data_IF_233825588958
#
_entry.id   IF_233825588958
#
_cell.length_a   1.000
_cell.length_b   1.000
_cell.length_c   1.000
_cell.angle_alpha   90.00
_cell.angle_beta   90.00
_cell.angle_gamma   90.00
#
_symmetry.space_group_name_H-M   'P 1'
#
loop_
_entity.id
_entity.type
_entity.pdbx_description
1 polymer ?
#
# COMPACT_ATOMS: atom_id res chain seq x y z
N UNK A 1 -6.63 14.57 -69.80
CA UNK A 1 -6.89 13.21 -69.84
C UNK A 1 -4.92 12.77 -68.56
N UNK A 2 -5.46 12.18 -67.78
CA UNK A 2 -4.15 11.85 -66.66
C UNK A 2 -5.18 11.07 -65.71
N UNK A 3 -4.95 9.78 -65.47
CA UNK A 3 -5.88 8.95 -64.87
C UNK A 3 -5.93 8.90 -63.44
N UNK A 4 -6.92 8.94 -62.66
CA UNK A 4 -7.67 8.84 -60.92
C UNK A 4 -6.64 8.11 -60.57
N UNK A 5 -5.89 7.66 -59.49
CA UNK A 5 -5.95 7.02 -58.50
C UNK A 5 -6.97 6.45 -57.53
N UNK A 6 -7.78 4.80 -57.79
CA UNK A 6 -8.67 4.45 -56.84
C UNK A 6 -7.51 3.23 -55.77
N UNK A 7 -7.36 3.53 -54.68
CA UNK A 7 -7.12 1.88 -53.97
C UNK A 7 -6.60 2.94 -52.73
N UNK A 8 -6.78 2.59 -51.53
CA UNK A 8 -7.85 1.66 -50.93
C UNK A 8 -7.15 1.02 -49.36
N UNK A 9 -7.47 1.88 -48.26
CA UNK A 9 -7.11 1.20 -46.70
C UNK A 9 -7.58 2.32 -45.82
N UNK A 10 -8.73 1.41 -45.81
CA UNK A 10 -9.54 1.23 -44.66
C UNK A 10 -8.70 0.85 -42.85
N UNK A 11 -8.51 2.07 -42.71
CA UNK A 11 -7.55 2.08 -41.31
C UNK A 11 -9.19 1.82 -40.47
N UNK A 12 -9.21 0.27 -40.06
CA UNK A 12 -10.06 -0.04 -38.83
C UNK A 12 -8.94 0.71 -37.63
N UNK A 13 -9.03 1.09 -36.97
CA UNK A 13 -7.85 1.57 -36.19
C UNK A 13 -9.54 1.19 -34.87
N UNK A 14 -9.75 0.17 -34.51
CA UNK A 14 -9.97 -0.79 -33.42
C UNK A 14 -8.65 -0.24 -32.40
N UNK A 15 -9.42 1.14 -31.52
CA UNK A 15 -8.42 1.17 -30.41
C UNK A 15 -9.87 1.09 -29.21
N UNK A 16 -9.74 0.14 -28.41
CA UNK A 16 -10.40 -0.66 -27.16
C UNK A 16 -10.64 0.66 -26.24
N UNK A 17 -11.61 1.35 -25.86
CA UNK A 17 -11.95 1.89 -24.91
C UNK A 17 -11.50 2.07 -23.53
N UNK A 18 -10.75 2.57 -23.05
CA UNK A 18 -9.50 2.16 -21.73
C UNK A 18 -8.95 3.66 -21.17
N UNK A 19 -9.64 5.02 -21.56
CA UNK A 19 -9.52 6.52 -20.83
C UNK A 19 -10.40 6.53 -19.46
N UNK A 20 -9.56 5.90 -18.79
CA UNK A 20 -10.43 5.95 -17.25
C UNK A 20 -9.55 7.51 -16.76
N UNK A 21 -10.33 8.79 -16.83
CA UNK A 21 -9.38 9.59 -16.16
C UNK A 21 -8.58 9.24 -15.07
N UNK A 22 -7.48 9.75 -15.29
CA UNK A 22 -6.53 9.48 -14.37
C UNK A 22 -6.91 10.38 -13.00
N UNK A 23 -7.40 9.51 -12.12
CA UNK A 23 -7.70 10.04 -10.98
C UNK A 23 -6.15 10.75 -9.74
N UNK A 24 -6.19 11.79 -10.30
CA UNK A 24 -4.93 12.84 -9.41
C UNK A 24 -5.14 13.64 -8.70
N UNK A 25 -4.99 13.88 -7.80
CA UNK A 25 -5.10 14.59 -6.91
C UNK A 25 -3.59 15.20 -6.31
N UNK A 26 -3.37 16.82 -6.42
CA UNK A 26 -2.45 17.50 -6.22
C UNK A 26 -2.13 18.19 -5.11
N UNK A 27 -1.39 18.67 -4.09
CA UNK A 27 -1.07 19.51 -2.71
C UNK A 27 0.15 19.64 -2.98
N UNK A 28 -0.19 21.30 -2.66
CA UNK A 28 0.88 22.18 -3.04
C UNK A 28 0.67 22.98 -1.46
N UNK A 29 1.88 22.86 -0.42
CA UNK A 29 1.93 23.15 0.78
C UNK A 29 2.86 24.10 1.32
N UNK A 30 3.19 25.04 2.02
CA UNK A 30 4.82 25.50 2.78
C UNK A 30 5.28 24.00 2.97
N UNK A 31 6.84 24.57 2.59
CA UNK A 31 7.83 23.26 3.33
C UNK A 31 7.64 22.87 5.06
N UNK A 32 6.91 23.23 5.35
CA UNK A 32 6.97 23.01 7.04
C UNK A 32 5.67 21.99 7.77
N UNK A 33 6.41 21.45 8.93
CA UNK A 33 5.80 20.06 9.58
C UNK A 33 4.06 20.54 9.92
N UNK A 34 4.22 21.73 10.08
CA UNK A 34 2.68 22.36 10.88
C UNK A 34 1.56 22.11 9.42
N UNK A 35 1.47 21.64 8.50
CA UNK A 35 1.07 21.36 7.78
C UNK A 35 0.68 19.78 6.90
N UNK A 36 1.44 19.08 7.98
CA UNK A 36 1.25 17.81 7.92
C UNK A 36 0.27 16.85 8.06
N UNK A 37 -0.69 17.77 8.92
CA UNK A 37 -1.73 17.49 9.18
C UNK A 37 -3.00 17.49 8.05
N UNK A 38 -2.77 18.07 7.10
CA UNK A 38 -3.50 18.37 6.04
C UNK A 38 -3.00 17.30 4.72
N UNK A 39 -2.10 16.64 4.68
CA UNK A 39 -1.29 15.82 3.96
C UNK A 39 -2.20 14.31 4.49
N UNK A 40 -1.89 14.25 6.11
CA UNK A 40 -2.69 12.78 6.87
C UNK A 40 -4.51 13.49 6.42
N UNK A 41 -4.95 14.14 6.88
CA UNK A 41 -6.38 14.19 6.18
C UNK A 41 -6.55 13.23 4.57
N UNK A 42 -5.61 14.10 3.63
CA UNK A 42 -5.87 14.16 2.37
C UNK A 42 -5.92 12.37 2.02
N UNK A 43 -5.03 11.67 2.61
CA UNK A 43 -4.20 10.76 2.70
C UNK A 43 -5.40 9.09 3.00
N UNK A 44 -5.78 9.90 3.99
CA UNK A 44 -6.96 9.06 4.47
C UNK A 44 -8.40 8.88 4.24
N UNK A 45 -8.58 9.81 3.06
CA UNK A 45 -9.86 10.09 2.24
C UNK A 45 -9.46 9.52 1.01
N UNK A 46 -8.57 9.99 0.58
CA UNK A 46 -8.55 9.15 -0.81
C UNK A 46 -8.16 7.57 -0.71
N UNK A 47 -7.71 7.17 0.44
CA UNK A 47 -6.94 5.87 0.19
C UNK A 47 -8.32 5.16 0.80
N UNK A 48 -9.49 5.94 1.39
CA UNK A 48 -10.47 5.33 2.00
C UNK A 48 -12.03 5.33 0.59
N UNK A 49 -11.15 6.15 -0.22
CA UNK A 49 -11.88 6.06 -1.52
C UNK A 49 -11.68 4.54 -2.66
N UNK A 50 -10.56 3.91 -2.23
CA UNK A 50 -9.96 3.08 -2.95
C UNK A 50 -9.90 1.99 -2.13
N UNK A 51 -11.14 2.08 -1.31
CA UNK A 51 -11.44 0.47 -0.26
C UNK A 51 -10.65 -0.24 0.23
N UNK A 52 -9.47 0.82 0.84
CA UNK A 52 -7.93 0.33 1.65
C UNK A 52 -8.71 -0.29 2.87
N UNK A 53 -8.14 -1.37 3.77
CA UNK A 53 -8.00 -1.86 4.81
C UNK A 53 -8.26 -0.21 6.22
N UNK A 54 -8.81 -0.17 7.21
CA UNK A 54 -8.16 0.96 8.19
C UNK A 54 -6.64 0.33 8.90
N UNK A 55 -5.94 -0.75 8.53
CA UNK A 55 -4.39 -1.05 8.82
C UNK A 55 -3.94 0.03 7.34
N UNK A 56 -3.99 -0.32 6.14
CA UNK A 56 -3.66 0.24 5.15
C UNK A 56 -3.41 1.38 5.16
N UNK A 57 -4.64 2.54 5.76
CA UNK A 57 -5.08 3.28 5.75
C UNK A 57 -4.03 4.31 6.56
N UNK A 58 -3.51 3.53 8.04
CA UNK A 58 -2.66 4.06 8.67
C UNK A 58 -1.00 4.05 8.06
N UNK A 59 -1.08 2.46 8.02
CA UNK A 59 0.15 2.93 7.21
C UNK A 59 0.30 3.65 6.20
N UNK A 60 -0.02 4.05 5.33
CA UNK A 60 -0.25 5.31 4.00
C UNK A 60 -0.08 6.49 4.70
N UNK A 61 -0.44 6.91 6.09
CA UNK A 61 -0.62 7.93 6.82
C UNK A 61 0.98 8.05 7.24
N UNK A 62 1.41 7.24 8.35
CA UNK A 62 2.54 7.27 8.76
C UNK A 62 3.94 6.85 7.49
N UNK A 63 3.29 6.45 6.52
CA UNK A 63 4.42 6.64 5.48
C UNK A 63 4.58 7.83 4.64
N UNK A 64 3.36 8.78 4.55
CA UNK A 64 3.51 9.70 4.26
C UNK A 64 4.06 10.94 4.86
N UNK A 65 4.33 10.71 6.01
CA UNK A 65 4.29 11.67 7.24
C UNK A 65 5.94 11.60 7.28
N UNK A 66 6.44 10.50 7.56
CA UNK A 66 7.97 9.86 7.21
C UNK A 66 8.23 10.44 6.24
N UNK A 67 8.13 10.34 4.94
CA UNK A 67 8.53 10.57 3.92
C UNK A 67 8.71 12.36 3.71
N UNK A 68 7.41 12.88 4.39
CA UNK A 68 7.32 14.62 4.23
C UNK A 68 8.61 14.91 5.34
N UNK A 69 8.90 14.43 6.63
CA UNK A 69 9.77 14.36 8.08
C UNK A 69 11.16 14.43 7.23
N UNK A 70 11.39 13.49 6.28
CA UNK A 70 12.89 12.86 5.83
C UNK A 70 13.35 14.31 4.20
N UNK A 71 12.19 14.39 3.75
CA UNK A 71 12.51 15.79 2.90
C UNK A 71 12.43 17.14 3.59
N UNK A 72 12.01 17.20 4.60
CA UNK A 72 11.93 18.61 5.38
C UNK A 72 12.80 19.00 6.03
N UNK A 73 13.73 18.10 6.54
CA UNK A 73 15.46 18.32 6.89
C UNK A 73 16.41 19.56 5.87
N UNK A 74 16.10 19.05 4.38
CA UNK A 74 17.00 19.31 3.21
C UNK A 74 16.12 20.88 2.73
N UNK A 75 15.09 20.48 3.18
CA UNK A 75 14.24 21.74 2.19
C UNK A 75 14.35 22.97 2.28
N UNK A 76 14.80 23.80 0.96
CA UNK A 76 15.21 25.04 0.89
C UNK A 76 13.79 25.75 1.56
N UNK A 77 14.54 26.94 2.90
CA UNK A 77 13.29 27.60 3.38
C UNK A 77 12.50 28.43 2.46
N UNK A 78 11.39 28.47 3.32
CA UNK A 78 10.16 29.44 2.25
C UNK A 78 9.63 28.39 1.24
N UNK A 79 10.27 27.04 0.98
CA UNK A 79 9.88 26.40 -0.37
C UNK A 79 9.00 26.00 -0.08
N UNK A 80 7.72 25.51 -1.53
CA UNK A 80 6.65 24.38 -1.12
C UNK A 80 7.48 22.85 -1.07
N UNK A 81 6.69 21.90 0.13
CA UNK A 81 6.29 20.63 -0.16
C UNK A 81 5.17 20.28 -1.30
N UNK A 82 5.22 19.60 -2.44
CA UNK A 82 4.31 19.11 -3.50
C UNK A 82 4.47 17.88 -3.28
N UNK A 83 2.96 17.25 -2.87
CA UNK A 83 2.24 15.97 -2.78
C UNK A 83 1.16 15.56 -3.97
N UNK A 84 1.54 14.28 -4.59
CA UNK A 84 0.64 13.71 -5.96
C UNK A 84 -0.09 12.26 -5.64
N UNK A 85 -1.48 12.48 -5.59
CA UNK A 85 -1.71 10.93 -5.45
C UNK A 85 -1.98 10.62 -6.53
N UNK A 86 -1.79 9.31 -7.09
CA UNK A 86 -2.28 8.89 -8.04
C UNK A 86 -2.88 7.41 -7.85
N UNK A 87 -4.48 7.45 -7.86
CA UNK A 87 -5.29 6.76 -7.77
C UNK A 87 -5.83 5.56 -8.70
N UNK A 88 -5.70 4.18 -8.35
CA UNK A 88 -5.67 3.25 -9.47
C UNK A 88 -6.74 2.12 -8.77
N UNK A 89 -7.23 1.44 -9.53
CA UNK A 89 -7.57 0.51 -8.55
C UNK A 89 -7.20 -0.42 -8.18
N UNK A 90 -7.77 -0.41 -6.34
CA UNK A 90 -6.45 -1.15 -5.46
C UNK A 90 -4.98 -0.98 -5.05
N UNK A 91 -4.54 0.37 -5.77
CA UNK A 91 -3.40 0.78 -5.75
C UNK A 91 -3.23 2.44 -5.48
N UNK A 92 -2.47 2.56 -4.12
CA UNK A 92 -1.96 4.46 -4.14
C UNK A 92 -0.68 4.33 -4.40
N UNK A 93 -0.06 5.82 -5.16
CA UNK A 93 0.97 5.72 -5.71
C UNK A 93 1.09 7.60 -4.71
N UNK A 94 1.97 7.76 -4.01
CA UNK A 94 2.02 8.56 -3.20
C UNK A 94 3.44 9.20 -3.77
N UNK A 95 3.56 10.99 -4.40
CA UNK A 95 4.96 11.12 -4.62
C UNK A 95 5.22 12.40 -3.82
N UNK A 96 6.21 12.74 -3.38
CA UNK A 96 6.54 13.95 -2.19
C UNK A 96 8.01 14.40 -2.77
N UNK A 97 7.50 15.78 -2.72
CA UNK A 97 8.83 16.60 -3.62
C UNK A 97 8.95 17.36 -2.69
N UNK A 98 10.53 18.17 -2.42
CA UNK A 98 10.90 19.63 -2.26
C UNK A 98 11.97 20.13 -2.88
N UNK A 99 11.95 21.34 -3.04
CA UNK A 99 13.07 21.67 -3.47
C UNK A 99 14.48 21.44 -1.90
N UNK A 100 15.51 21.01 -2.06
CA UNK A 100 16.23 20.75 -1.36
C UNK A 100 17.47 21.18 -1.70
N UNK A 101 18.27 22.00 -0.49
CA UNK A 101 19.27 22.91 -0.22
C UNK A 101 20.57 22.20 -1.11
N UNK A 102 20.72 20.69 -0.91
CA UNK A 102 22.20 19.80 -1.20
C UNK A 102 21.82 18.62 -2.70
N UNK A 103 20.52 18.58 -2.91
CA UNK A 103 19.84 18.01 -4.06
C UNK A 103 19.66 16.30 -3.26
N UNK A 104 20.52 15.90 -2.63
CA UNK A 104 20.63 14.21 -1.75
C UNK A 104 19.45 13.87 -1.65
N UNK A 105 19.16 12.68 -1.95
CA UNK A 105 17.86 11.82 -1.44
C UNK A 105 18.15 11.48 -0.16
N UNK A 106 17.34 10.97 0.61
CA UNK A 106 17.52 10.20 1.59
C UNK A 106 18.36 9.23 1.10
N UNK A 107 19.34 8.49 2.36
CA UNK A 107 19.66 7.34 2.54
C UNK A 107 18.78 6.30 2.39
N UNK A 108 18.87 5.20 1.73
CA UNK A 108 17.74 3.80 1.40
C UNK A 108 18.80 2.61 3.05
N UNK A 109 19.80 3.02 3.53
CA UNK A 109 20.27 2.47 4.61
C UNK A 109 19.94 2.51 5.97
N UNK A 110 18.78 3.46 6.18
CA UNK A 110 18.67 4.45 7.25
C UNK A 110 17.09 3.75 7.98
N UNK A 111 17.17 3.78 9.42
CA UNK A 111 15.96 2.74 9.74
C UNK A 111 14.95 3.53 9.07
N UNK A 112 14.41 4.89 8.92
CA UNK A 112 13.51 5.79 8.40
C UNK A 112 13.27 5.14 7.10
N UNK A 113 13.84 4.74 6.30
CA UNK A 113 13.98 3.67 4.65
C UNK A 113 13.23 2.56 4.56
N UNK A 114 13.61 1.98 5.81
CA UNK A 114 13.39 0.62 6.63
C UNK A 114 11.96 0.72 7.00
N UNK A 115 11.60 1.87 7.36
CA UNK A 115 10.20 1.75 8.23
C UNK A 115 9.28 2.35 6.71
N UNK A 116 9.43 3.07 6.04
CA UNK A 116 8.57 3.24 4.63
C UNK A 116 8.63 2.12 3.93
N UNK A 117 9.86 1.25 4.10
CA UNK A 117 9.38 0.17 2.85
C UNK A 117 8.55 -0.84 3.55
N UNK A 118 8.76 -0.85 4.92
CA UNK A 118 7.83 -1.82 5.35
C UNK A 118 6.45 -1.19 5.56
N UNK A 119 6.54 -0.02 5.64
CA UNK A 119 4.31 0.68 5.20
C UNK A 119 3.95 0.60 3.88
N UNK A 120 4.57 1.07 3.49
CA UNK A 120 4.30 1.45 1.96
C UNK A 120 4.03 -0.25 0.74
N UNK A 121 5.29 -0.95 0.97
CA UNK A 121 5.41 -1.94 0.40
C UNK A 121 6.62 -1.76 -0.74
N UNK A 122 6.41 -0.48 -1.54
CA UNK A 122 7.29 0.12 -3.05
C UNK A 122 7.68 1.39 -2.58
N UNK A 123 9.08 1.53 -2.35
CA UNK A 123 9.40 2.94 -2.26
C UNK A 123 10.81 3.29 -3.00
N UNK A 124 10.98 4.31 -3.76
CA UNK A 124 11.78 5.12 -4.22
C UNK A 124 12.34 6.61 -3.97
N UNK A 125 13.23 6.43 -4.70
CA UNK A 125 13.77 7.95 -4.05
C UNK A 125 14.91 8.70 -5.42
N UNK A 126 14.81 9.75 -5.73
CA UNK A 126 15.59 10.68 -7.00
C UNK A 126 15.17 11.83 -6.90
N UNK A 127 16.00 12.40 -7.01
CA UNK A 127 16.94 13.73 -7.86
C UNK A 127 16.39 14.23 -8.85
N UNK A 128 15.38 15.33 -9.01
CA UNK A 128 15.29 16.23 -10.11
C UNK A 128 16.31 17.32 -10.62
N UNK A 129 15.67 17.78 -11.72
CA UNK A 129 16.41 19.15 -11.98
C UNK A 129 15.93 20.41 -11.21
N UNK A 130 17.30 20.85 -10.71
CA UNK A 130 16.80 22.06 -10.19
C UNK A 130 17.30 21.91 -8.12
N UNK A 131 17.70 20.00 -8.12
CA UNK A 131 17.99 20.32 -6.52
C UNK A 131 16.71 19.62 -5.87
N UNK A 132 15.48 18.72 -6.75
CA UNK A 132 14.23 18.47 -6.61
C UNK A 132 14.63 17.33 -6.04
N UNK A 133 14.39 16.96 -5.01
CA UNK A 133 14.23 15.68 -3.93
C UNK A 133 12.76 15.25 -4.19
N UNK A 134 12.47 13.59 -4.02
CA UNK A 134 11.25 13.60 -4.31
C UNK A 134 11.45 11.85 -3.64
N UNK A 135 10.61 11.67 -2.98
CA UNK A 135 10.25 10.32 -2.66
C UNK A 135 8.94 9.78 -2.82
N UNK A 136 8.85 8.84 -3.61
CA UNK A 136 7.28 7.92 -4.15
C UNK A 136 7.59 6.82 -3.44
N UNK A 137 6.06 6.53 -3.06
CA UNK A 137 5.72 5.39 -2.28
C UNK A 137 4.54 4.68 -2.97
N UNK A 138 4.20 3.67 -2.98
CA UNK A 138 2.95 2.97 -3.80
C UNK A 138 2.87 1.99 -3.23
N UNK A 139 1.73 1.73 -2.23
CA UNK A 139 0.56 1.16 -1.57
C UNK A 139 -0.66 0.29 -2.17
N UNK A 140 -0.56 -0.94 -1.90
CA UNK A 140 -1.42 -2.10 -2.96
C UNK A 140 -2.42 -2.02 -1.38
N UNK A 141 -3.62 -2.10 -1.53
CA UNK A 141 -4.70 -2.51 -0.70
C UNK A 141 -4.52 -4.00 -0.43
N UNK A 142 -4.07 -4.49 1.76
CA UNK A 142 -4.23 -5.52 1.36
C UNK A 142 -5.39 -6.58 0.90
N UNK A 143 -4.88 -7.65 0.72
CA UNK A 143 -6.13 -8.30 0.63
C UNK A 143 -6.99 -8.41 1.68
N UNK A 144 -8.36 -7.95 1.93
CA UNK A 144 -9.49 -8.58 2.78
C UNK A 144 -9.32 -9.98 3.05
N UNK A 145 -8.67 -10.39 4.16
CA UNK A 145 -9.00 -11.64 4.88
C UNK A 145 -10.32 -11.86 4.89
N UNK A 146 -10.96 -12.06 4.09
CA UNK A 146 -12.37 -12.49 3.68
C UNK A 146 -12.27 -13.05 5.40
N UNK A 147 -13.26 -13.26 6.42
CA UNK A 147 -13.60 -14.00 7.09
C UNK A 147 -14.47 -15.20 6.18
N UNK A 148 -14.13 -16.03 6.23
CA UNK A 148 -14.73 -17.65 5.17
C UNK A 148 -15.86 -17.70 6.50
N UNK A 149 -16.81 -17.75 6.36
CA UNK A 149 -17.46 -18.56 6.99
C UNK A 149 -17.46 -19.69 6.94
N UNK A 150 -17.10 -20.57 8.69
CA UNK A 150 -16.85 -21.97 8.08
C UNK A 150 -18.19 -22.87 7.46
N UNK A 151 -18.01 -24.00 6.99
CA UNK A 151 -19.35 -24.30 6.45
C UNK A 151 -19.68 -25.06 7.48
N UNK A 152 -21.00 -25.04 7.79
CA UNK A 152 -22.04 -25.62 9.09
C UNK A 152 -21.37 -27.39 9.18
N UNK A 153 -20.26 -27.85 9.73
CA UNK A 153 -20.53 -29.17 9.73
C UNK A 153 -21.60 -29.74 11.21
N UNK A 154 -22.06 -30.76 10.30
CA UNK A 154 -23.06 -31.46 10.88
C UNK A 154 -22.31 -31.83 11.68
N UNK A 155 -22.95 -32.05 13.00
CA UNK A 155 -22.85 -32.36 14.55
C UNK A 155 -23.69 -33.97 14.04
N UNK A 156 -22.94 -35.07 13.54
CA UNK A 156 -23.53 -36.67 13.60
C UNK A 156 -23.52 -36.72 14.98
N UNK A 157 -23.77 -37.28 16.10
CA UNK A 157 -24.41 -37.52 17.27
C UNK A 157 -24.22 -39.20 17.13
N UNK A 158 -22.62 -39.38 17.72
CA UNK A 158 -22.60 -40.79 17.68
C UNK A 158 -22.79 -41.77 19.24
N UNK A 159 -24.49 -41.97 19.56
CA UNK A 159 -24.35 -43.07 19.95
C UNK A 159 -23.51 -44.22 20.04
N UNK A 160 -22.77 -44.39 21.09
CA UNK A 160 -22.41 -46.14 21.36
C UNK A 160 -22.20 -46.34 22.92
N UNK A 161 -23.50 -46.82 23.10
CA UNK A 161 -23.25 -47.56 24.49
C UNK A 161 -22.44 -48.33 24.70
N UNK A 162 -21.36 -48.27 26.05
CA UNK A 162 -20.55 -49.37 26.05
C UNK A 162 -20.57 -50.46 27.16
N UNK A 163 -21.16 -51.19 27.63
CA UNK A 163 -21.75 -52.24 27.98
C UNK A 163 -20.36 -53.58 28.83
N UNK A 164 -20.43 -53.73 29.96
CA UNK A 164 -19.70 -55.13 30.07
C UNK A 164 -18.31 -54.82 31.13
N UNK A 165 -17.79 -55.30 31.60
CA UNK A 165 -17.48 -56.29 32.77
C UNK A 165 -16.98 -57.29 32.87
N UNK A 166 -15.89 -57.37 33.15
CA UNK A 166 -15.09 -58.78 33.51
C UNK A 166 -13.56 -58.82 33.98
N UNK A 167 -13.05 -58.42 35.05
CA UNK A 167 -12.91 -59.79 36.07
C UNK A 167 -11.34 -60.23 35.75
N UNK A 168 -10.28 -59.73 36.42
CA UNK A 168 -9.27 -61.00 36.97
C UNK A 168 -8.19 -60.38 37.05
N UNK A 169 -7.60 -60.66 39.10
CA UNK A 169 -6.24 -61.13 39.18
C UNK A 169 -4.87 -60.79 39.08
N UNK A 170 -4.59 -59.99 40.20
CA UNK A 170 -3.89 -60.34 41.30
C UNK A 170 -2.43 -60.84 41.30
N UNK A 171 -1.73 -60.38 41.81
CA UNK A 171 0.21 -60.39 42.44
C UNK A 171 1.12 -59.79 41.73
N UNK A 172 2.30 -59.44 41.98
CA UNK A 172 3.05 -59.27 43.48
C UNK A 172 4.26 -58.38 42.54
N UNK A 173 4.48 -57.18 43.50
CA UNK A 173 5.43 -57.50 44.45
C UNK A 173 6.95 -56.82 44.15
N UNK A 174 7.61 -56.10 45.03
CA UNK A 174 9.25 -56.24 45.14
C UNK A 174 9.41 -54.70 44.71
N UNK A 175 10.23 -53.37 44.80
CA UNK A 175 11.12 -53.10 46.18
C UNK A 175 12.58 -53.55 44.92
N UNK A 176 13.31 -52.33 45.73
CA UNK A 176 13.94 -51.42 46.61
C UNK A 176 14.38 -50.33 46.25
N UNK A 177 14.71 -49.17 47.01
CA UNK A 177 15.97 -48.67 46.60
C UNK A 177 17.12 -48.95 47.26
#
# INVERSE_FOLDING_TARGET
>A
MDPTPSAGGTVSSGGVHGGGLRDVVQLTLPAASAYLTVLRTATASLAARLDFTLDDIEDLRIAVDEASALLLVSAVPGSALECVFALSPGVMRVTVSVDSLDGEPPSKDTFAWTVLDALAGEVSSSTGPGQRVTIELAKRQGARADLGEPPAGHVRSRSAESTELGQGAKLGAVGTS
#
